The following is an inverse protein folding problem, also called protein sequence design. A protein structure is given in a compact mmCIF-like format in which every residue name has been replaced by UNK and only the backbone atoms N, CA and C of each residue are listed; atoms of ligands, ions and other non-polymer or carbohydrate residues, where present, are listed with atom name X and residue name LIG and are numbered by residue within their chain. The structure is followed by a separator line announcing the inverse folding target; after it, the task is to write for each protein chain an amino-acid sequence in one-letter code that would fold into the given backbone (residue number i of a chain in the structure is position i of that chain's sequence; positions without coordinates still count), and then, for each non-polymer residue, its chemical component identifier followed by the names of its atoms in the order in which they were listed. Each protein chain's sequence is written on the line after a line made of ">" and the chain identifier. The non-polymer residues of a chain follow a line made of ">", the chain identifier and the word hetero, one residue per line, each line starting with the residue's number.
data_IF_387707805500
#
_entry.id   IF_387707805500
#
_cell.length_a   1.000
_cell.length_b   1.000
_cell.length_c   1.000
_cell.angle_alpha   90.00
_cell.angle_beta   90.00
_cell.angle_gamma   90.00
#
_symmetry.space_group_name_H-M   'P 1'
#
loop_
_entity.id
_entity.type
_entity.pdbx_description
1 polymer ?
#
# COMPACT_ATOMS: atom_id res chain seq x y z
N UNK A 1 -27.13 14.41 -2.18
CA UNK A 1 -25.89 14.87 -2.14
C UNK A 1 -24.52 14.27 -2.34
N UNK A 2 -24.87 13.51 -2.59
CA UNK A 2 -23.43 12.45 -3.27
C UNK A 2 -23.10 12.84 -5.48
N UNK A 3 -24.18 12.67 -5.43
CA UNK A 3 -24.28 13.15 -7.25
C UNK A 3 -24.00 14.71 -7.45
N UNK A 4 -24.03 15.80 -6.19
CA UNK A 4 -23.08 16.86 -7.03
C UNK A 4 -21.22 16.75 -6.83
N UNK A 5 -21.17 15.98 -5.70
CA UNK A 5 -19.78 15.52 -5.23
C UNK A 5 -19.08 14.77 -6.64
N UNK A 6 -19.71 13.89 -7.31
CA UNK A 6 -18.97 12.95 -8.28
C UNK A 6 -19.11 13.96 -9.63
N UNK A 7 -20.10 15.34 -9.97
CA UNK A 7 -19.91 16.21 -11.25
C UNK A 7 -18.93 17.05 -10.66
N UNK A 8 -18.59 17.67 -8.98
CA UNK A 8 -17.88 18.55 -8.71
C UNK A 8 -16.26 18.01 -9.22
N UNK A 9 -16.18 16.59 -8.60
CA UNK A 9 -14.93 15.95 -9.56
C UNK A 9 -14.89 16.50 -10.57
N UNK A 10 -15.73 15.87 -11.60
CA UNK A 10 -15.54 15.58 -12.99
C UNK A 10 -14.82 17.25 -13.73
N UNK A 11 -16.04 18.19 -12.85
CA UNK A 11 -15.67 20.11 -13.54
C UNK A 11 -13.72 19.79 -12.78
N UNK A 12 -13.64 19.83 -11.61
CA UNK A 12 -12.23 19.72 -11.58
C UNK A 12 -11.58 18.83 -12.07
N UNK A 13 -11.54 18.22 -12.40
CA UNK A 13 -10.19 17.02 -12.85
C UNK A 13 -10.15 17.80 -14.98
N UNK A 14 -11.70 18.45 -15.36
CA UNK A 14 -11.60 19.07 -16.71
C UNK A 14 -11.01 20.83 -16.58
N UNK A 15 -10.91 20.91 -15.39
CA UNK A 15 -10.20 22.56 -15.46
C UNK A 15 -8.54 22.22 -15.48
N UNK A 16 -8.01 20.86 -14.32
CA UNK A 16 -6.59 20.57 -14.66
C UNK A 16 -6.41 20.10 -15.37
N UNK A 17 -7.40 20.04 -16.29
CA UNK A 17 -6.73 19.29 -18.11
C UNK A 17 -5.65 20.44 -18.99
N UNK A 18 -6.41 21.61 -18.28
CA UNK A 18 -6.26 23.07 -19.26
C UNK A 18 -5.15 24.28 -18.65
N UNK A 19 -4.29 23.34 -17.71
CA UNK A 19 -3.40 24.82 -16.74
C UNK A 19 -2.21 24.27 -17.41
N UNK A 20 -1.78 25.24 -16.98
CA UNK A 20 -0.52 25.36 -18.26
C UNK A 20 0.83 24.68 -17.20
N UNK A 21 1.46 23.67 -17.34
CA UNK A 21 2.53 22.96 -16.67
C UNK A 21 2.96 23.59 -15.71
N UNK A 22 3.36 24.83 -15.35
CA UNK A 22 3.45 25.80 -14.37
C UNK A 22 2.43 25.73 -13.21
N UNK A 23 1.42 25.73 -13.62
CA UNK A 23 0.21 25.81 -12.87
C UNK A 23 -0.24 24.42 -12.30
N UNK A 24 0.66 23.40 -12.81
CA UNK A 24 0.31 21.94 -12.87
C UNK A 24 0.94 21.49 -11.33
N UNK A 25 2.10 22.19 -11.82
CA UNK A 25 3.03 21.97 -10.30
C UNK A 25 2.92 22.28 -9.09
N UNK A 26 1.79 23.98 -8.69
CA UNK A 26 1.43 24.19 -7.72
C UNK A 26 0.26 23.93 -7.55
N UNK A 27 -0.62 23.14 -8.34
CA UNK A 27 -1.75 22.42 -8.12
C UNK A 27 -1.19 21.11 -7.54
N UNK A 28 -0.76 20.60 -8.08
CA UNK A 28 0.30 19.38 -7.43
C UNK A 28 0.61 19.03 -5.71
N UNK A 29 1.66 20.31 -5.95
CA UNK A 29 1.75 20.32 -4.35
C UNK A 29 0.89 21.15 -3.09
N UNK A 30 -0.34 21.86 -3.57
CA UNK A 30 -1.82 22.16 -2.74
C UNK A 30 -2.16 20.70 -2.67
N UNK A 31 -2.62 19.46 -3.74
CA UNK A 31 -3.07 18.44 -3.46
C UNK A 31 -2.32 17.76 -2.31
N UNK A 32 -1.21 17.28 -2.58
CA UNK A 32 -0.19 16.36 -1.71
C UNK A 32 -0.41 17.04 -0.10
N UNK A 33 -0.51 18.17 -0.05
CA UNK A 33 -0.86 18.67 1.11
C UNK A 33 -2.30 18.52 1.80
N UNK A 34 -2.92 18.43 0.53
CA UNK A 34 -4.76 18.35 1.13
C UNK A 34 -5.49 16.99 1.34
N UNK A 35 -4.60 15.92 0.53
CA UNK A 35 -4.88 14.73 0.35
C UNK A 35 -3.90 14.13 1.72
N UNK A 36 -4.76 13.34 2.63
CA UNK A 36 -3.92 12.43 3.29
C UNK A 36 -3.27 11.58 2.55
N UNK A 37 -2.11 11.30 2.84
CA UNK A 37 -1.15 9.83 2.52
C UNK A 37 -1.95 8.82 3.07
N UNK A 38 -2.73 7.94 2.30
CA UNK A 38 -3.12 6.86 2.92
C UNK A 38 -2.56 5.88 2.70
N UNK A 39 -1.06 5.53 1.97
CA UNK A 39 -0.18 4.73 2.51
C UNK A 39 -0.46 4.59 3.87
N UNK A 40 -0.58 3.34 4.32
CA UNK A 40 -0.35 3.23 5.91
C UNK A 40 0.87 3.95 6.47
N UNK A 41 1.28 5.13 6.70
CA UNK A 41 2.23 5.96 7.78
C UNK A 41 1.67 5.11 9.04
N UNK A 42 1.38 4.10 9.07
CA UNK A 42 1.26 3.35 10.83
C UNK A 42 3.12 3.65 11.01
N UNK A 43 2.84 4.38 12.42
CA UNK A 43 4.20 5.16 12.84
C UNK A 43 4.86 3.55 13.35
N UNK A 44 5.98 2.44 12.97
CA UNK A 44 6.66 1.39 13.19
C UNK A 44 6.67 1.63 14.63
N UNK A 45 6.35 1.21 15.22
CA UNK A 45 6.32 1.22 16.89
C UNK A 45 8.25 0.41 17.60
N UNK A 46 8.56 0.99 18.47
CA UNK A 46 9.39 0.30 18.91
C UNK A 46 9.17 -0.88 19.68
N UNK A 47 8.25 -1.63 19.61
CA UNK A 47 8.14 -2.83 20.02
C UNK A 47 7.94 -3.74 18.19
N UNK A 48 7.62 -2.95 17.47
CA UNK A 48 7.91 -3.86 15.96
C UNK A 48 9.46 -3.79 15.77
N UNK A 49 10.04 -2.83 16.02
CA UNK A 49 11.14 -2.68 16.05
C UNK A 49 12.38 -3.69 16.52
N UNK A 50 11.39 -4.02 17.63
CA UNK A 50 12.44 -5.21 18.96
C UNK A 50 11.38 -6.48 18.44
N UNK A 51 10.51 -6.85 17.81
CA UNK A 51 10.26 -7.97 17.63
C UNK A 51 10.79 -8.39 15.95
N UNK A 52 11.06 -7.25 15.27
CA UNK A 52 12.01 -7.89 14.18
C UNK A 52 13.42 -8.30 14.07
N UNK A 53 13.81 -7.47 14.94
CA UNK A 53 15.41 -7.22 15.43
C UNK A 53 15.54 -8.81 16.28
N UNK A 54 14.55 -9.28 16.93
CA UNK A 54 14.77 -10.58 17.64
C UNK A 54 14.68 -11.57 16.75
N UNK A 55 13.25 -11.67 15.48
CA UNK A 55 13.30 -12.59 14.18
C UNK A 55 14.45 -12.95 13.83
N UNK A 56 14.95 -11.67 13.35
CA UNK A 56 16.66 -11.21 12.34
C UNK A 56 17.84 -12.18 13.31
N UNK A 57 18.17 -11.96 14.69
CA UNK A 57 18.53 -12.60 15.99
C UNK A 57 18.32 -13.85 15.54
N UNK A 58 16.96 -14.61 15.56
CA UNK A 58 17.13 -16.42 15.44
C UNK A 58 17.32 -16.29 14.37
N UNK A 59 17.53 -15.80 13.21
CA UNK A 59 17.82 -16.27 11.83
C UNK A 59 19.02 -16.57 11.68
N UNK A 60 20.01 -15.78 12.30
CA UNK A 60 21.46 -15.80 12.34
C UNK A 60 21.80 -17.35 13.04
N UNK A 61 21.27 -17.73 13.89
CA UNK A 61 21.50 -19.24 14.21
C UNK A 61 20.34 -20.17 13.66
N UNK A 62 19.38 -20.15 13.01
CA UNK A 62 18.56 -20.96 12.34
C UNK A 62 17.97 -20.67 11.25
N UNK A 63 17.93 -21.77 10.22
CA UNK A 63 17.65 -21.90 8.79
C UNK A 63 15.76 -21.69 9.39
N UNK A 64 15.86 -21.09 8.13
CA UNK A 64 13.89 -20.49 7.81
C UNK A 64 13.57 -21.89 6.87
N UNK A 65 12.04 -22.01 7.82
CA UNK A 65 11.02 -23.11 6.67
C UNK A 65 10.53 -22.88 5.58
N UNK A 66 11.17 -23.32 3.91
CA UNK A 66 10.66 -22.45 3.11
C UNK A 66 9.05 -22.55 2.81
N UNK A 67 8.97 -21.35 2.03
CA UNK A 67 7.34 -21.22 1.95
C UNK A 67 6.95 -21.84 1.29
N UNK A 68 7.60 -22.80 0.72
CA UNK A 68 6.82 -24.16 -0.32
C UNK A 68 6.87 -25.33 0.69
N UNK A 69 7.22 -25.60 1.14
CA UNK A 69 7.24 -26.56 2.55
C UNK A 69 5.73 -26.40 3.05
N UNK A 70 5.85 -25.11 3.77
CA UNK A 70 4.90 -24.55 4.97
C UNK A 70 3.79 -24.80 3.82
N UNK A 71 3.73 -24.16 2.11
CA UNK A 71 2.68 -24.80 1.83
C UNK A 71 1.69 -25.83 1.39
N UNK A 72 2.92 -26.61 1.52
CA UNK A 72 2.26 -28.43 1.15
C UNK A 72 1.74 -28.66 2.29
N UNK A 73 2.17 -28.49 3.61
CA UNK A 73 2.05 -28.89 4.93
C UNK A 73 0.43 -28.52 4.96
N UNK A 74 0.13 -26.94 4.60
CA UNK A 74 -1.42 -26.44 5.05
C UNK A 74 -2.37 -27.16 3.43
N UNK A 75 -1.24 -27.67 2.51
CA UNK A 75 -2.27 -28.22 1.32
C UNK A 75 -2.58 -27.55 0.75
N UNK A 76 -2.21 -26.18 0.05
CA UNK A 76 -2.04 -25.01 -0.50
C UNK A 76 -1.02 -25.29 -1.46
N UNK A 77 -1.36 -24.94 -2.76
CA UNK A 77 -0.63 -24.54 -4.38
C UNK A 77 0.26 -23.35 -4.08
N UNK A 78 1.60 -22.77 -4.94
CA UNK A 78 2.05 -21.92 -4.77
C UNK A 78 1.59 -20.92 -5.64
N UNK A 79 0.61 -21.05 -6.42
CA UNK A 79 -0.52 -20.40 -7.50
C UNK A 79 -1.51 -19.52 -6.88
N UNK A 80 -2.46 -20.76 -5.77
CA UNK A 80 -3.03 -20.20 -4.86
C UNK A 80 -2.68 -18.71 -4.07
N UNK A 81 -1.75 -19.25 -3.52
CA UNK A 81 -0.97 -18.25 -2.57
C UNK A 81 -0.21 -17.02 -3.64
N UNK A 82 0.21 -17.04 -4.72
CA UNK A 82 0.03 -15.92 -5.97
C UNK A 82 -1.08 -15.47 -6.21
N UNK A 83 -1.79 -16.24 -6.20
CA UNK A 83 -2.99 -15.20 -6.56
C UNK A 83 -3.81 -14.62 -5.57
N UNK A 84 -3.72 -14.79 -4.38
CA UNK A 84 -4.31 -14.05 -3.15
C UNK A 84 -3.67 -13.18 -3.05
N UNK A 85 -2.19 -13.10 -3.07
CA UNK A 85 -1.11 -11.68 -3.09
C UNK A 85 -1.35 -11.00 -4.37
N UNK A 86 -2.23 -11.19 -5.23
CA UNK A 86 -2.65 -10.33 -6.62
C UNK A 86 -3.98 -9.49 -5.97
N UNK A 87 -4.87 -10.21 -5.23
CA UNK A 87 -6.10 -10.09 -4.79
C UNK A 87 -6.46 -10.20 -3.62
N UNK A 88 -6.12 -9.81 -2.62
CA UNK A 88 -6.32 -9.71 -1.04
C UNK A 88 -7.37 -9.32 -0.81
N UNK A 89 -8.61 -9.53 -1.58
CA UNK A 89 -10.09 -9.03 -1.25
C UNK A 89 -10.97 -10.29 -2.16
N UNK A 90 -10.14 -11.51 -2.45
CA UNK A 90 -11.14 -11.93 -3.18
C UNK A 90 -11.27 -13.76 -2.63
#
# INVERSE_FOLDING_TARGET
>A
MAVNQQQDRKHVHAMIDRLAPQQVNAIRTLLEVMVPNTAEDEEITAEEEAAVARSKEWFRQNEGIPLEDVAVELGLSMEQIRAAAKDPAA
#
